data_IF_875079352091
#
_entry.id   IF_875079352091
#
_cell.length_a   1.000
_cell.length_b   1.000
_cell.length_c   1.000
_cell.angle_alpha   90.00
_cell.angle_beta   90.00
_cell.angle_gamma   90.00
#
_symmetry.space_group_name_H-M   'P 1'
#
loop_
_entity.id
_entity.type
_entity.pdbx_description
1 polymer ?
#
# COMPACT_ATOMS: atom_id res chain seq x y z
N UNK A 1 -18.97 0.36 0.23
CA UNK A 1 -17.85 1.81 -0.55
C UNK A 1 -17.94 1.18 -1.52
N UNK A 2 -17.54 2.31 -2.96
CA UNK A 2 -17.17 1.98 -3.92
C UNK A 2 -16.79 2.76 -4.84
N UNK A 3 -16.19 2.79 -6.05
CA UNK A 3 -15.45 3.83 -6.83
C UNK A 3 -15.85 5.16 -6.83
N UNK A 4 -17.13 5.07 -7.43
CA UNK A 4 -17.94 6.39 -7.01
C UNK A 4 -18.03 7.82 -6.15
N UNK A 5 -17.70 6.96 -4.73
CA UNK A 5 -18.02 7.60 -3.34
C UNK A 5 -16.42 8.10 -3.18
N UNK A 6 -15.45 7.38 -3.51
CA UNK A 6 -13.98 7.23 -3.49
C UNK A 6 -13.64 8.08 -4.35
N UNK A 7 -14.10 8.31 -5.82
CA UNK A 7 -13.73 9.48 -6.63
C UNK A 7 -13.80 10.66 -6.02
N UNK A 8 -15.24 11.34 -5.05
CA UNK A 8 -15.23 12.33 -5.28
C UNK A 8 -14.10 13.44 -3.80
N UNK A 9 -13.51 12.19 -3.43
CA UNK A 9 -12.34 12.42 -2.64
C UNK A 9 -11.25 12.39 -3.38
N UNK A 10 -10.78 12.18 -4.18
CA UNK A 10 -9.62 12.25 -4.85
C UNK A 10 -8.66 13.52 -4.93
N UNK A 11 -7.61 13.46 -4.26
CA UNK A 11 -6.75 14.58 -3.99
C UNK A 11 -7.40 15.35 -2.50
N UNK A 12 -7.92 14.80 -1.69
CA UNK A 12 -8.20 15.45 -0.60
C UNK A 12 -7.35 14.59 0.24
N UNK A 13 -7.43 14.93 1.92
CA UNK A 13 -7.20 13.74 3.15
C UNK A 13 -8.37 13.27 3.63
N UNK A 14 -8.01 12.07 3.40
CA UNK A 14 -8.98 11.18 4.28
C UNK A 14 -8.11 10.28 5.51
N UNK A 15 -9.05 9.65 6.28
CA UNK A 15 -8.79 8.50 6.89
C UNK A 15 -9.65 6.95 6.21
N UNK A 16 -8.95 6.02 6.05
CA UNK A 16 -9.49 4.42 5.89
C UNK A 16 -9.71 4.07 6.74
N UNK A 17 -10.65 3.39 7.26
CA UNK A 17 -10.82 3.03 8.59
C UNK A 17 -11.25 3.32 9.64
N UNK A 18 -11.39 3.58 11.07
CA UNK A 18 -11.94 4.06 12.01
C UNK A 18 -11.30 3.84 13.30
N UNK A 19 -9.91 2.37 13.13
CA UNK A 19 -9.65 1.93 14.19
C UNK A 19 -8.95 0.60 13.67
N UNK A 20 -8.53 0.15 14.87
CA UNK A 20 -7.47 -1.01 13.84
C UNK A 20 -6.38 -0.85 13.47
N UNK A 21 -5.65 -2.24 13.01
CA UNK A 21 -4.46 -1.72 12.97
C UNK A 21 -4.06 -1.81 10.97
N UNK A 22 -5.35 -1.42 10.33
CA UNK A 22 -5.02 -1.37 8.86
C UNK A 22 -5.63 0.07 8.79
N UNK A 23 -6.37 1.43 9.67
CA UNK A 23 -6.93 2.56 9.77
C UNK A 23 -5.13 3.89 9.49
N UNK A 24 -5.61 3.96 8.58
CA UNK A 24 -4.54 4.92 7.68
C UNK A 24 -5.00 6.48 7.40
N UNK A 25 -4.09 7.57 7.55
CA UNK A 25 -4.51 8.70 7.36
C UNK A 25 -3.64 9.29 6.21
N UNK A 26 -3.84 9.63 4.80
CA UNK A 26 -3.36 10.38 4.09
C UNK A 26 -3.93 11.09 2.80
N UNK A 27 -3.75 11.27 1.60
CA UNK A 27 -4.00 11.69 0.63
C UNK A 27 -4.28 10.57 -0.20
N UNK A 28 -5.55 10.60 -0.78
CA UNK A 28 -6.04 9.75 -1.49
C UNK A 28 -5.73 9.92 -2.83
N UNK A 29 -4.99 9.60 -3.38
CA UNK A 29 -4.38 9.76 -5.07
C UNK A 29 -5.53 8.90 -5.76
N UNK A 30 -6.38 8.36 -5.90
CA UNK A 30 -6.96 7.40 -6.82
C UNK A 30 -8.06 6.39 -6.72
N UNK A 31 -8.92 6.19 -7.28
CA UNK A 31 -10.25 5.31 -7.09
C UNK A 31 -9.99 4.86 -8.43
N UNK A 32 -9.43 3.35 -8.23
CA UNK A 32 -9.75 2.47 -9.51
C UNK A 32 -11.11 1.73 -9.26
N UNK A 33 -11.09 0.27 -10.06
CA UNK A 33 -12.15 -0.12 -10.67
C UNK A 33 -12.10 -0.91 -9.22
N UNK A 34 -11.48 -1.62 -8.74
CA UNK A 34 -11.56 -2.46 -7.80
C UNK A 34 -10.37 -2.32 -5.96
N UNK A 35 -9.91 -0.71 -6.39
CA UNK A 35 -9.01 -1.01 -5.19
C UNK A 35 -8.93 0.78 -5.25
N UNK A 36 -8.34 1.25 -3.61
CA UNK A 36 -8.48 2.62 -3.86
C UNK A 36 -6.52 2.86 -3.59
N UNK A 37 -5.89 3.95 -4.05
CA UNK A 37 -4.29 4.46 -3.79
C UNK A 37 -4.43 5.49 -2.64
N UNK A 38 -3.88 5.32 -1.43
CA UNK A 38 -3.47 6.26 -0.49
C UNK A 38 -2.30 6.56 -0.21
N UNK A 39 -1.76 8.18 -0.38
CA UNK A 39 -0.28 8.29 0.01
C UNK A 39 -0.40 8.56 1.32
N UNK A 40 0.66 7.98 2.94
CA UNK A 40 0.32 8.14 3.87
C UNK A 40 2.14 8.72 4.27
N UNK A 41 2.59 9.25 5.08
CA UNK A 41 3.71 9.66 5.13
C UNK A 41 4.62 8.84 5.35
N UNK A 42 3.91 7.78 6.39
CA UNK A 42 5.27 6.91 7.24
C UNK A 42 5.23 5.68 6.14
N UNK A 43 4.33 5.22 5.50
CA UNK A 43 4.22 4.25 4.53
C UNK A 43 4.27 4.11 3.29
N UNK A 44 4.27 5.53 2.21
CA UNK A 44 4.56 5.83 1.26
C UNK A 44 2.74 5.57 0.98
N UNK A 45 2.75 4.84 -0.89
CA UNK A 45 1.83 4.79 -0.85
C UNK A 45 1.02 3.16 -0.89
N UNK A 46 -0.02 3.17 -0.07
CA UNK A 46 -0.72 2.02 0.19
C UNK A 46 -1.69 2.08 -0.75
N UNK A 47 -2.58 0.43 -1.24
CA UNK A 47 -3.38 0.13 -1.94
C UNK A 47 -4.23 -0.91 -1.46
N UNK A 48 -5.59 -0.52 -1.24
CA UNK A 48 -6.74 -0.96 -0.60
C UNK A 48 -7.70 -1.77 -1.09
N UNK A 49 -7.91 -2.91 -1.45
CA UNK A 49 -9.01 -3.09 -2.16
C UNK A 49 -11.04 -2.89 -1.30
N UNK A 50 -11.57 -2.50 -2.50
CA UNK A 50 -12.64 -1.87 -1.97
C UNK A 50 -13.30 -2.96 -0.98
N UNK A 51 -13.14 -4.12 -1.29
CA UNK A 51 -13.56 -5.21 -0.55
C UNK A 51 -13.11 -5.00 1.17
N UNK A 52 -12.12 -4.39 1.66
CA UNK A 52 -11.73 -4.41 2.85
C UNK A 52 -11.91 -3.04 3.43
N UNK A 53 -12.83 -2.13 2.79
CA UNK A 53 -12.58 -0.70 3.33
C UNK A 53 -14.26 -0.67 3.83
N UNK A 54 -13.51 -0.80 5.12
CA UNK A 54 -15.23 -0.66 6.07
C UNK A 54 -15.37 0.81 6.01
N UNK A 55 -14.76 1.97 6.05
CA UNK A 55 -15.20 3.41 5.86
C UNK A 55 -14.31 3.97 5.91
N UNK A 56 -14.50 5.53 5.28
CA UNK A 56 -14.53 6.87 4.71
C UNK A 56 -14.54 7.45 5.93
N UNK A 57 -13.56 8.50 6.03
CA UNK A 57 -13.75 9.88 6.97
C UNK A 57 -13.14 10.86 6.11
N UNK A 58 -13.75 12.02 5.69
CA UNK A 58 -13.23 13.17 5.13
C UNK A 58 -12.99 14.22 6.25
N UNK A 59 -11.81 15.12 5.90
CA UNK A 59 -11.54 16.09 7.54
C UNK A 59 -12.55 16.98 6.65
N UNK A 60 -13.20 17.99 7.47
CA UNK A 60 -14.09 19.09 6.79
C UNK A 60 -13.23 20.02 6.57
N UNK A 61 -12.04 20.34 7.22
CA UNK A 61 -11.41 21.54 7.54
C UNK A 61 -9.89 21.32 6.88
N UNK A 62 -9.65 20.61 5.85
CA UNK A 62 -8.55 20.30 5.19
C UNK A 62 -7.20 20.19 6.25
N UNK A 63 -7.75 19.05 6.86
CA UNK A 63 -6.45 18.97 7.96
C UNK A 63 -5.32 18.51 7.09
N UNK A 64 -4.86 18.04 6.39
CA UNK A 64 -4.17 17.37 5.54
C UNK A 64 -3.92 18.59 4.19
N UNK A 65 -3.03 18.55 4.34
CA UNK A 65 -2.47 19.44 2.58
C UNK A 65 -1.39 18.87 2.06
N UNK A 66 -1.70 18.28 1.28
CA UNK A 66 -0.92 17.35 0.31
C UNK A 66 -0.57 18.07 -1.27
N UNK A 67 -0.84 18.98 -1.71
CA UNK A 67 -1.33 19.67 -2.93
C UNK A 67 -0.02 20.00 -3.61
N UNK A 68 1.44 20.44 -2.92
CA UNK A 68 2.42 20.22 -4.06
C UNK A 68 2.76 18.69 -4.03
N UNK A 69 2.48 18.27 -3.09
CA UNK A 69 2.97 16.75 -3.31
C UNK A 69 2.29 15.87 -4.45
N UNK A 70 1.11 16.09 -4.43
CA UNK A 70 0.40 15.47 -5.22
C UNK A 70 0.28 14.82 -6.43
N UNK A 71 1.15 15.82 -7.47
CA UNK A 71 1.60 15.31 -8.46
C UNK A 71 2.69 15.16 -9.01
N UNK A 72 3.24 14.99 -8.12
CA UNK A 72 4.70 14.48 -7.80
C UNK A 72 5.02 13.01 -7.34
N UNK A 73 3.70 12.33 -7.04
CA UNK A 73 3.71 11.00 -6.66
C UNK A 73 3.40 9.97 -7.54
N UNK A 74 3.71 8.77 -7.79
CA UNK A 74 3.76 8.23 -9.01
C UNK A 74 3.03 7.09 -8.04
N UNK A 75 1.69 6.99 -9.49
CA UNK A 75 0.72 5.65 -9.23
C UNK A 75 0.59 4.94 -10.14
N UNK A 76 0.35 3.76 -9.86
CA UNK A 76 0.29 2.87 -10.61
C UNK A 76 -1.03 2.57 -10.99
N UNK A 77 -1.22 2.58 -12.76
CA UNK A 77 -2.89 2.61 -12.99
C UNK A 77 -3.69 1.51 -13.45
N UNK A 78 -3.21 0.69 -12.58
CA UNK A 78 -4.18 -0.74 -13.08
C UNK A 78 -5.54 -0.39 -12.17
N UNK A 79 -6.20 -0.71 -13.23
CA UNK A 79 -7.88 -0.69 -12.30
C UNK A 79 -8.19 -1.52 -11.84
N UNK A 80 -7.41 -2.82 -11.88
CA UNK A 80 -8.21 -4.43 -11.20
C UNK A 80 -6.84 -4.77 -10.09
N UNK A 81 -7.45 -4.85 -9.11
CA UNK A 81 -6.64 -5.47 -8.07
C UNK A 81 -4.90 -6.47 -8.10
N UNK A 82 -5.46 -7.15 -8.82
CA UNK A 82 -4.87 -8.84 -9.40
C UNK A 82 -3.74 -8.22 -10.53
N UNK A 83 -4.17 -6.72 -11.46
CA UNK A 83 -3.25 -6.67 -11.96
C UNK A 83 -2.50 -5.68 -11.56
N UNK A 84 -2.85 -4.96 -10.80
CA UNK A 84 -1.77 -4.39 -9.98
C UNK A 84 -0.79 -5.05 -9.60
N UNK A 85 -1.02 -6.05 -8.72
CA UNK A 85 0.33 -7.13 -8.00
C UNK A 85 0.31 -7.18 -9.16
N UNK A 86 0.64 -8.29 -10.78
CA UNK A 86 1.15 -8.65 -11.18
C UNK A 86 2.07 -7.49 -11.83
N UNK A 87 2.02 -6.20 -11.89
CA UNK A 87 2.70 -5.06 -12.47
C UNK A 87 3.70 -4.67 -11.49
N UNK A 88 4.27 -5.22 -10.76
CA UNK A 88 4.99 -5.49 -9.79
C UNK A 88 5.36 -6.59 -9.42
N UNK A 89 5.40 -7.65 -10.08
CA UNK A 89 5.99 -8.98 -9.85
C UNK A 89 7.82 -8.82 -9.78
N UNK A 90 8.53 -9.48 -8.63
CA UNK A 90 9.76 -9.12 -8.93
C UNK A 90 9.97 -8.17 -7.82
N UNK A 91 8.79 -7.78 -7.02
CA UNK A 91 9.23 -6.37 -6.27
C UNK A 91 9.23 -6.67 -5.01
N UNK A 92 10.03 -6.01 -4.03
CA UNK A 92 9.57 -6.00 -2.45
C UNK A 92 7.48 -5.74 -2.65
N UNK A 93 7.17 -6.42 -1.76
CA UNK A 93 5.50 -6.41 -1.61
C UNK A 93 5.83 -6.80 0.58
N UNK A 94 4.82 -5.66 0.71
CA UNK A 94 4.51 -5.40 1.89
C UNK A 94 3.06 -5.82 1.79
N UNK A 95 2.11 -6.63 2.68
CA UNK A 95 0.81 -7.35 3.04
C UNK A 95 0.03 -7.56 3.93
N UNK A 96 -0.88 -6.68 4.17
CA UNK A 96 -1.64 -6.15 5.35
C UNK A 96 -1.17 -5.42 6.47
N UNK A 97 -0.32 -4.29 5.94
CA UNK A 97 0.63 -3.40 6.76
C UNK A 97 0.07 -3.86 8.11
N UNK A 98 -1.06 -3.44 8.88
CA UNK A 98 -1.02 -3.06 10.56
C UNK A 98 -1.71 -4.13 10.79
N UNK A 99 -1.71 -5.66 10.39
CA UNK A 99 -2.15 -6.40 11.05
C UNK A 99 -0.96 -7.13 11.38
N UNK A 100 -1.62 -8.77 12.34
CA UNK A 100 -1.47 -9.72 12.78
C UNK A 100 -0.51 -10.82 11.66
N UNK A 101 -1.50 -10.47 10.39
CA UNK A 101 -1.09 -11.30 9.69
C UNK A 101 0.07 -10.39 8.16
N UNK A 102 0.32 -9.27 8.99
CA UNK A 102 1.24 -8.91 7.91
C UNK A 102 2.70 -9.77 7.27
N UNK A 103 2.77 -9.58 6.02
CA UNK A 103 3.80 -10.45 5.64
C UNK A 103 4.66 -9.04 4.72
N UNK A 104 6.09 -9.65 4.59
CA UNK A 104 6.60 -8.70 2.98
C UNK A 104 8.11 -9.66 2.75
N UNK A 105 7.96 -9.48 1.40
CA UNK A 105 8.97 -10.20 0.65
C UNK A 105 8.95 -9.86 -0.77
N UNK A 106 9.15 -10.81 -1.37
CA UNK A 106 9.66 -10.88 -3.22
C UNK A 106 7.67 -11.59 -3.43
N UNK A 107 7.47 -10.50 -4.35
CA UNK A 107 6.31 -10.94 -4.76
C UNK A 107 6.40 -11.64 -6.22
N UNK A 108 6.17 -13.30 -6.12
CA UNK A 108 6.70 -13.94 -7.40
C UNK A 108 5.42 -14.31 -8.35
N UNK A 109 4.12 -14.34 -7.96
CA UNK A 109 2.97 -14.86 -8.35
C UNK A 109 1.66 -14.03 -8.12
N UNK A 110 0.81 -13.77 -8.88
CA UNK A 110 -0.62 -13.33 -8.19
C UNK A 110 -1.78 -13.68 -9.34
N UNK A 111 -2.75 -14.27 -8.78
CA UNK A 111 -3.95 -14.59 -9.71
C UNK A 111 -4.81 -14.40 -8.76
N UNK A 112 -6.15 -14.76 -8.99
CA UNK A 112 -7.84 -14.33 -8.11
C UNK A 112 -7.67 -15.14 -7.02
N UNK A 113 -6.96 -16.21 -6.61
CA UNK A 113 -7.23 -17.21 -5.76
C UNK A 113 -5.88 -17.31 -4.68
N UNK A 114 -4.54 -16.45 -4.91
CA UNK A 114 -4.03 -15.96 -4.38
C UNK A 114 -2.78 -15.36 -4.55
N UNK A 115 -1.50 -15.30 -3.93
CA UNK A 115 -0.61 -14.39 -3.98
C UNK A 115 0.30 -15.12 -3.50
N UNK A 116 2.07 -15.47 -4.07
CA UNK A 116 3.19 -15.93 -4.02
C UNK A 116 3.95 -15.48 -3.50
N UNK A 117 4.75 -15.44 -2.45
CA UNK A 117 5.79 -14.35 -1.62
C UNK A 117 6.42 -15.18 -1.54
N UNK A 118 8.55 -14.91 -1.47
CA UNK A 118 9.43 -15.23 -1.38
C UNK A 118 9.68 -14.59 -0.27
N UNK A 119 10.19 -15.20 1.05
CA UNK A 119 10.42 -14.77 2.22
C UNK A 119 11.52 -15.41 3.00
N UNK A 120 12.58 -15.02 3.04
CA UNK A 120 14.29 -15.81 3.25
C UNK A 120 14.03 -17.09 2.52
N UNK A 121 13.56 -18.68 3.07
CA UNK A 121 13.62 -19.31 2.32
C UNK A 121 11.85 -20.03 1.96
N UNK A 122 11.39 -19.43 2.07
CA UNK A 122 9.60 -20.13 2.65
C UNK A 122 8.96 -19.44 1.41
N UNK A 123 8.47 -20.28 0.67
CA UNK A 123 7.24 -19.33 -0.13
C UNK A 123 6.01 -19.68 0.50
N UNK A 124 5.58 -18.24 0.36
CA UNK A 124 3.80 -17.99 1.40
C UNK A 124 2.89 -18.02 0.17
N UNK A 125 1.86 -18.85 0.72
CA UNK A 125 0.85 -18.23 -0.06
C UNK A 125 -0.23 -18.09 0.34
N UNK A 126 -0.70 -16.89 -0.05
CA UNK A 126 -1.82 -15.70 0.46
C UNK A 126 -3.13 -15.76 0.35
N UNK A 127 -4.31 -16.32 0.23
CA UNK A 127 -5.45 -16.14 -0.09
C UNK A 127 -5.36 -14.36 -0.71
N UNK A 128 -5.68 -14.21 -1.98
CA UNK A 128 -6.21 -12.94 -2.67
C UNK A 128 -7.11 -12.31 -2.16
N UNK A 129 -8.39 -13.13 -1.63
CA UNK A 129 -9.87 -12.66 -0.99
C UNK A 129 -9.46 -11.80 0.18
N UNK A 130 -7.73 -12.37 1.17
CA UNK A 130 -7.86 -12.07 2.41
C UNK A 130 -6.86 -10.75 2.53
N UNK A 131 -6.16 -10.44 1.27
CA UNK A 131 -5.21 -8.74 1.56
C UNK A 131 -6.36 -8.11 1.64
N UNK A 132 -5.95 -7.41 2.71
CA UNK A 132 -6.54 -5.74 2.90
C UNK A 132 -5.75 -5.13 2.42
N UNK A 133 -4.36 -4.81 2.16
CA UNK A 133 -3.64 -3.58 1.83
C UNK A 133 -2.39 -3.87 1.31
N UNK A 134 -1.75 -3.45 0.40
CA UNK A 134 -0.64 -3.68 0.08
C UNK A 134 0.23 -2.27 -0.93
N UNK A 135 1.65 -2.53 0.02
CA UNK A 135 2.10 -1.41 -0.67
C UNK A 135 3.21 -2.06 -1.46
N UNK A 136 4.16 -1.45 -2.12
CA UNK A 136 5.47 -2.12 -3.15
C UNK A 136 6.76 -1.00 -2.39
N UNK A 137 7.52 -1.66 -2.08
CA UNK A 137 8.95 -0.79 -1.89
C UNK A 137 10.18 -1.68 -1.37
N UNK A 138 11.09 -0.99 -1.64
CA UNK A 138 12.60 -1.68 -1.08
C UNK A 138 12.55 -2.41 0.26
N UNK A 139 12.91 -3.28 0.84
CA UNK A 139 13.32 -3.53 2.10
C UNK A 139 14.60 -2.51 2.33
N UNK A 140 15.94 -2.47 1.47
CA UNK A 140 16.66 -1.89 2.06
C UNK A 140 16.62 -0.79 2.50
N UNK A 141 15.30 0.07 2.14
CA UNK A 141 15.50 1.53 2.85
C UNK A 141 15.33 1.52 4.24
N UNK A 142 15.22 0.81 5.00
CA UNK A 142 14.70 0.59 6.18
C UNK A 142 16.05 -0.13 6.80
N UNK A 143 16.99 -1.16 5.85
CA UNK A 143 18.20 -1.28 6.03
C UNK A 143 19.14 -0.17 6.07
N UNK A 144 19.04 0.70 5.09
CA UNK A 144 19.82 1.60 4.82
C UNK A 144 19.78 2.90 5.69
N UNK A 145 18.55 2.52 6.55
CA UNK A 145 18.56 3.95 7.75
C UNK A 145 19.36 3.55 8.76
N UNK A 146 19.07 1.98 8.81
CA UNK A 146 19.97 1.15 10.24
C UNK A 146 21.19 1.35 10.12
N UNK A 147 21.92 1.43 8.77
CA UNK A 147 23.32 1.64 8.34
C UNK A 147 24.24 2.43 8.47
N UNK A 148 23.29 3.95 8.11
CA UNK A 148 23.82 4.84 8.23
C UNK A 148 24.65 5.46 9.86
N UNK A 149 24.26 4.60 10.77
CA UNK A 149 25.35 4.79 11.79
C UNK A 149 25.87 3.88 12.28
N UNK A 150 26.73 3.24 11.30
CA UNK A 150 27.61 2.34 11.46
C UNK A 150 28.54 2.26 10.48
N UNK A 151 28.71 2.18 9.65
CA UNK A 151 29.21 2.61 8.06
C UNK A 151 28.87 2.76 6.93
N UNK A 152 28.36 2.52 7.00
CA UNK A 152 28.20 2.71 6.31
C UNK A 152 28.59 2.16 5.23
N UNK A 153 28.69 1.49 5.80
CA UNK A 153 28.63 0.85 5.09
C UNK A 153 28.66 -0.03 4.52
N UNK A 154 28.98 -0.46 5.08
CA UNK A 154 29.19 -1.50 3.90
C UNK A 154 28.59 -1.82 3.16
N UNK A 155 28.29 -1.70 2.69
CA UNK A 155 27.62 -2.11 2.08
C UNK A 155 27.12 -1.65 0.87
N UNK A 156 27.10 -1.79 1.64
CA UNK A 156 26.48 -1.62 1.01
C UNK A 156 26.44 -1.33 0.38
N UNK A 157 26.86 -1.84 0.37
CA UNK A 157 26.73 -2.14 0.23
C UNK A 157 26.43 -2.43 -0.70
#
# INVERSE_FOLDING_TARGET
VNKELFSVFVGKGVRIGRGGHESKEGLLLGAFGTHIALFTETDGVIYFPYSHVKSLTSFAKGKLSYDEMFNTIELLPNENFVDLLNSQCRQWVKINRGGHDKIEGILLDANHEYVEISLNDELVYIATYHIKSVSFGEKFEVYERSNTTSQTLRRRK
#
